data_IF_565330202124
#
_entry.id   IF_565330202124
#
_cell.length_a   1.000
_cell.length_b   1.000
_cell.length_c   1.000
_cell.angle_alpha   90.00
_cell.angle_beta   90.00
_cell.angle_gamma   90.00
#
_symmetry.space_group_name_H-M   'P 1'
#
loop_
_entity.id
_entity.type
_entity.pdbx_description
1 polymer ?
#
# COMPACT_ATOMS: atom_id res chain seq x y z
N UNK A 1 24.95 7.87 -17.71
CA UNK A 1 24.46 7.47 -17.08
C UNK A 1 23.30 6.45 -16.59
N UNK A 2 23.93 5.34 -15.86
CA UNK A 2 23.21 3.99 -15.45
C UNK A 2 21.57 4.26 -16.00
N UNK A 3 21.05 3.46 -16.53
CA UNK A 3 19.67 3.24 -16.36
C UNK A 3 19.59 2.35 -15.63
N UNK A 4 18.52 2.92 -14.52
CA UNK A 4 18.33 2.71 -13.25
C UNK A 4 17.34 1.55 -13.57
N UNK A 5 17.84 -0.12 -13.84
CA UNK A 5 16.74 -1.03 -14.05
C UNK A 5 15.94 -0.95 -12.59
N UNK A 6 14.60 -1.07 -13.48
CA UNK A 6 13.28 -1.10 -12.43
C UNK A 6 13.34 -2.10 -12.33
N UNK A 7 13.37 -2.96 -11.39
CA UNK A 7 13.41 -4.77 -11.27
C UNK A 7 12.26 -5.03 -11.54
N UNK A 8 11.78 -4.97 -13.01
CA UNK A 8 10.12 -5.98 -13.24
C UNK A 8 10.20 -7.20 -13.27
N UNK A 9 10.71 -7.68 -11.89
CA UNK A 9 10.70 -8.75 -11.58
C UNK A 9 9.36 -9.73 -11.21
N UNK A 10 8.35 -8.26 -10.98
CA UNK A 10 6.90 -9.18 -10.64
C UNK A 10 6.40 -8.54 -11.10
N UNK A 11 6.83 -7.67 -12.34
CA UNK A 11 5.30 -7.02 -13.62
C UNK A 11 4.64 -7.79 -14.23
N UNK A 12 3.13 -7.48 -14.17
CA UNK A 12 2.24 -8.04 -13.98
C UNK A 12 1.03 -8.91 -13.34
N UNK A 13 1.83 -8.93 -12.41
CA UNK A 13 1.24 -9.35 -11.12
C UNK A 13 0.43 -8.10 -10.25
N UNK A 14 -0.76 -8.45 -9.44
CA UNK A 14 -1.48 -7.28 -8.79
C UNK A 14 -1.67 -7.76 -7.31
N UNK A 15 -1.56 -6.76 -6.37
CA UNK A 15 -1.44 -7.33 -4.77
C UNK A 15 -2.14 -6.91 -4.15
N UNK A 16 -3.39 -7.15 -3.44
CA UNK A 16 -4.10 -6.14 -2.72
C UNK A 16 -3.35 -6.33 -1.01
N UNK A 17 -3.06 -5.01 -0.46
CA UNK A 17 -2.21 -5.28 0.46
C UNK A 17 -3.31 -4.60 1.63
N UNK A 18 -3.93 -5.41 2.94
CA UNK A 18 -4.94 -4.74 3.62
C UNK A 18 -4.15 -4.86 5.15
N UNK A 19 -2.57 -4.92 4.87
CA UNK A 19 -1.92 -5.16 5.59
C UNK A 19 -1.38 -3.73 6.63
N UNK A 20 -1.22 -3.66 8.34
CA UNK A 20 -1.00 -2.04 8.32
C UNK A 20 0.49 -2.46 9.40
N UNK A 21 1.00 -0.92 9.93
CA UNK A 21 2.10 -0.34 10.89
C UNK A 21 3.34 -0.73 9.38
N UNK A 22 4.49 -1.87 10.11
CA UNK A 22 5.26 -2.16 10.04
C UNK A 22 5.82 -3.34 8.78
N UNK A 23 5.47 -4.79 9.31
CA UNK A 23 6.14 -5.97 8.35
C UNK A 23 4.98 -6.13 7.21
N UNK A 24 4.16 -5.83 7.58
CA UNK A 24 3.20 -5.85 6.12
C UNK A 24 3.31 -5.01 5.26
N UNK A 25 3.17 -4.03 5.27
CA UNK A 25 3.52 -2.44 4.38
C UNK A 25 5.03 -2.80 3.88
N UNK A 26 5.72 -3.01 4.54
CA UNK A 26 7.34 -3.53 4.22
C UNK A 26 7.38 -4.64 3.25
N UNK A 27 6.91 -5.82 3.46
CA UNK A 27 7.01 -7.12 2.70
C UNK A 27 6.45 -6.86 1.20
N UNK A 28 4.64 -6.09 1.37
CA UNK A 28 4.23 -5.50 -0.12
C UNK A 28 5.33 -4.14 -0.89
N UNK A 29 5.48 -3.34 0.16
CA UNK A 29 6.36 -2.14 -0.59
C UNK A 29 7.90 -3.09 -1.13
N UNK A 30 8.10 -4.12 -1.05
CA UNK A 30 9.03 -5.05 -1.70
C UNK A 30 8.80 -5.41 -2.84
N UNK A 31 7.68 -6.01 -2.92
CA UNK A 31 6.82 -6.39 -4.10
C UNK A 31 6.57 -5.35 -5.01
N UNK A 32 6.27 -4.05 -4.54
CA UNK A 32 6.00 -2.61 -5.41
C UNK A 32 7.19 -2.53 -6.31
N UNK A 33 8.32 -2.11 -5.49
CA UNK A 33 9.93 -2.12 -5.84
C UNK A 33 10.23 -2.88 -7.25
N UNK A 34 9.91 -4.48 -6.66
CA UNK A 34 10.03 -5.31 -7.74
C UNK A 34 8.96 -5.38 -8.82
N UNK A 35 8.42 -4.19 -8.73
CA UNK A 35 7.47 -4.06 -10.03
C UNK A 35 5.73 -4.51 -10.32
N UNK A 36 5.51 -5.14 -8.58
CA UNK A 36 4.17 -5.29 -9.11
C UNK A 36 3.25 -4.50 -8.47
N UNK A 37 1.90 -4.93 -9.12
CA UNK A 37 1.01 -3.67 -8.97
C UNK A 37 0.30 -3.42 -7.37
N UNK A 38 1.18 -2.66 -6.95
CA UNK A 38 0.71 -2.18 -5.45
C UNK A 38 -0.49 -1.66 -5.15
N UNK A 39 -1.84 -2.16 -4.24
CA UNK A 39 -2.92 -1.99 -4.15
C UNK A 39 -3.25 -1.98 -2.71
N UNK A 40 -2.93 -0.58 -1.92
CA UNK A 40 -3.47 -0.88 -0.46
C UNK A 40 -4.92 -0.19 0.05
N UNK A 41 -5.46 -1.69 0.48
CA UNK A 41 -6.86 -1.35 0.91
C UNK A 41 -7.09 -0.90 2.43
N UNK A 42 -7.55 0.43 2.71
CA UNK A 42 -7.44 0.75 4.49
C UNK A 42 -9.12 1.02 4.79
N UNK A 43 -9.43 1.54 5.50
CA UNK A 43 -10.66 1.44 6.68
C UNK A 43 -10.88 3.07 6.14
N UNK A 44 -12.16 3.46 5.57
CA UNK A 44 -12.44 4.88 5.33
C UNK A 44 -11.95 5.72 6.95
N UNK A 45 -11.65 7.15 6.44
CA UNK A 45 -11.36 8.04 8.13
C UNK A 45 -9.84 8.00 8.61
N UNK A 46 -9.30 6.85 9.38
CA UNK A 46 -8.35 6.88 9.92
C UNK A 46 -7.00 6.13 8.68
N UNK A 47 -7.86 5.25 8.12
CA UNK A 47 -7.20 4.39 7.42
C UNK A 47 -6.32 3.52 8.06
N UNK A 48 -4.63 3.18 8.06
CA UNK A 48 -3.67 3.25 8.50
C UNK A 48 -3.03 4.15 9.37
N UNK A 49 -2.85 3.70 10.78
CA UNK A 49 -2.58 4.82 12.25
C UNK A 49 -0.81 4.88 11.89
N UNK A 50 -0.42 4.21 10.82
CA UNK A 50 0.93 4.78 10.76
C UNK A 50 0.98 6.04 9.79
N UNK A 51 -0.03 6.70 9.24
CA UNK A 51 -0.25 8.10 8.49
C UNK A 51 0.00 9.14 9.45
N UNK A 52 -0.81 9.00 10.71
CA UNK A 52 -0.58 10.08 11.44
C UNK A 52 0.69 10.07 12.70
N UNK A 53 1.88 8.86 12.24
CA UNK A 53 2.90 8.36 13.27
C UNK A 53 3.90 9.37 13.20
N UNK A 54 4.95 10.09 13.98
CA UNK A 54 5.96 10.69 14.04
C UNK A 54 6.46 9.57 13.85
N UNK A 55 7.73 9.95 13.10
CA UNK A 55 8.50 11.93 12.91
C UNK A 55 7.35 12.59 11.88
N UNK A 56 6.98 13.65 12.07
CA UNK A 56 6.27 13.99 10.99
C UNK A 56 7.08 15.12 9.56
N UNK A 57 6.78 14.94 8.79
CA UNK A 57 7.34 15.66 7.49
C UNK A 57 6.03 16.37 6.75
N UNK A 58 6.18 17.79 6.72
CA UNK A 58 4.81 18.18 6.12
C UNK A 58 3.39 17.59 6.73
N UNK A 59 3.29 17.31 8.00
CA UNK A 59 2.35 16.90 8.63
C UNK A 59 1.92 15.33 8.01
N UNK A 60 3.07 15.16 7.51
CA UNK A 60 2.51 13.25 6.69
C UNK A 60 3.64 12.44 7.96
N UNK A 61 2.98 10.62 7.89
CA UNK A 61 4.32 10.33 8.69
C UNK A 61 5.70 9.64 7.96
N UNK A 62 6.88 10.11 8.36
CA UNK A 62 7.96 9.93 7.43
C UNK A 62 7.95 8.23 7.40
N UNK A 63 7.30 7.40 8.66
CA UNK A 63 7.40 6.18 8.64
C UNK A 63 6.06 5.22 7.76
N UNK A 64 5.23 6.27 7.39
CA UNK A 64 4.54 5.81 6.22
C UNK A 64 4.68 5.66 5.00
N UNK A 65 5.15 6.89 4.85
CA UNK A 65 6.16 6.78 3.56
C UNK A 65 6.94 6.06 2.87
N UNK A 66 8.01 5.76 3.96
CA UNK A 66 8.83 5.06 4.22
C UNK A 66 8.76 2.99 3.64
N UNK A 67 7.46 3.02 4.30
CA UNK A 67 7.11 1.41 3.94
C UNK A 67 5.58 1.85 2.78
N UNK A 68 5.37 2.58 2.19
CA UNK A 68 4.37 2.59 1.66
C UNK A 68 4.54 3.06 -0.16
N UNK A 69 5.56 3.62 -0.49
CA UNK A 69 6.25 4.17 -1.82
C UNK A 69 5.73 2.97 -2.55
N UNK A 70 5.44 3.79 -4.16
CA UNK A 70 5.34 2.54 -5.58
C UNK A 70 3.79 2.04 -4.80
N UNK A 71 3.20 1.88 -4.09
CA UNK A 71 1.88 1.47 -4.08
C UNK A 71 0.67 2.81 -4.08
N UNK A 72 -0.38 2.22 -5.15
CA UNK A 72 -1.67 2.75 -4.88
C UNK A 72 -2.62 2.55 -3.69
N UNK A 73 -3.48 3.59 -3.22
CA UNK A 73 -4.24 3.37 -2.17
C UNK A 73 -6.04 3.90 -2.40
N UNK A 74 -6.51 2.75 -1.65
CA UNK A 74 -8.03 3.12 -1.87
C UNK A 74 -8.83 2.78 -0.62
N UNK A 75 -9.26 3.69 0.02
CA UNK A 75 -10.07 3.24 1.01
C UNK A 75 -11.58 2.37 0.93
N UNK A 76 -11.53 1.56 1.72
CA UNK A 76 -12.44 0.67 1.50
C UNK A 76 -13.21 -0.53 3.09
N UNK A 77 -14.78 0.02 3.02
CA UNK A 77 -14.99 -0.27 4.13
C UNK A 77 -15.98 -1.96 3.88
N UNK A 78 -15.02 -2.76 4.57
CA UNK A 78 -15.10 -4.36 4.48
C UNK A 78 -16.05 -4.35 5.53
N UNK A 79 -16.86 -3.86 6.46
CA UNK A 79 -17.97 -4.00 7.35
C UNK A 79 -19.08 -4.05 6.63
N UNK A 80 -19.19 -3.52 5.13
CA UNK A 80 -20.47 -3.08 4.54
C UNK A 80 -20.62 -4.12 3.29
N UNK A 81 -21.86 -5.16 3.03
CA UNK A 81 -21.97 -5.83 2.13
C UNK A 81 -21.73 -5.56 1.20
N UNK A 82 -21.49 -4.26 0.44
CA UNK A 82 -21.08 -2.98 -0.97
C UNK A 82 -19.51 -3.33 -1.06
N UNK A 83 -18.72 -3.09 0.02
CA UNK A 83 -17.80 -3.11 0.24
C UNK A 83 -16.80 -4.48 0.17
N UNK A 84 -17.46 -5.33 0.27
CA UNK A 84 -17.10 -7.31 0.39
C UNK A 84 -17.52 -6.94 -0.94
N UNK A 85 -18.57 -6.83 -1.12
CA UNK A 85 -18.93 -7.13 -2.75
C UNK A 85 -17.80 -6.75 -4.23
N UNK A 86 -17.39 -5.50 -3.90
CA UNK A 86 -15.97 -4.67 -4.44
C UNK A 86 -14.88 -5.45 -4.33
N UNK A 87 -14.53 -5.60 -2.99
CA UNK A 87 -13.32 -6.15 -2.74
C UNK A 87 -13.05 -7.34 -3.20
N UNK A 88 -14.50 -8.62 -3.52
CA UNK A 88 -14.20 -9.69 -3.96
C UNK A 88 -14.02 -9.68 -5.22
N UNK A 89 -14.19 -8.00 -6.48
CA UNK A 89 -14.11 -7.97 -7.80
C UNK A 89 -12.58 -7.64 -8.03
N UNK A 90 -11.76 -7.50 -7.23
CA UNK A 90 -10.62 -6.90 -6.70
C UNK A 90 -9.28 -7.98 -6.59
N UNK A 91 -10.02 -9.34 -6.82
CA UNK A 91 -9.19 -10.15 -6.38
C UNK A 91 -9.76 -10.93 -7.70
#
# INVERSE_FOLDING_TARGET
MSDSVAYDLLKGLKVLDLTRLLPGPFCSMMLADFGAEVLKIEAPGEGDYLRSWEPLVEGKSAFFWAVNRNKRSLTLNLKRDEGQKLFKKLL
#
